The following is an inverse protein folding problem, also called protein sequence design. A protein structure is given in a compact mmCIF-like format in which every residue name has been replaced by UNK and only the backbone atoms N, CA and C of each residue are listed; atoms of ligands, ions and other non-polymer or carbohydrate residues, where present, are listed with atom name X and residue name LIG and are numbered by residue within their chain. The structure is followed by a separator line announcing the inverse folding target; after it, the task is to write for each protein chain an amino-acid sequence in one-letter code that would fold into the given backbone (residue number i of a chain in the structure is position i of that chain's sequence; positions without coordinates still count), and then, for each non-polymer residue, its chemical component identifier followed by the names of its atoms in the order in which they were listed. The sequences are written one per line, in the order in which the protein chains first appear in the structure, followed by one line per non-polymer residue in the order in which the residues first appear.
data_IF_296486070113
#
_entry.id   IF_296486070113
#
_cell.length_a   1.000
_cell.length_b   1.000
_cell.length_c   1.000
_cell.angle_alpha   90.00
_cell.angle_beta   90.00
_cell.angle_gamma   90.00
#
_symmetry.space_group_name_H-M   'P 1'
#
loop_
_entity.id
_entity.type
_entity.pdbx_description
1 polymer ?
#
# COMPACT_ATOMS: atom_id res chain seq x y z
N UNK A 1 36.40 -6.54 6.60
CA UNK A 1 34.97 -5.77 6.04
C UNK A 1 34.35 -6.91 5.10
N UNK A 2 33.56 -8.17 5.42
CA UNK A 2 32.70 -8.96 4.32
C UNK A 2 32.39 -7.77 3.29
N UNK A 3 32.60 -7.63 1.98
CA UNK A 3 31.88 -7.36 1.66
C UNK A 3 30.39 -7.33 1.14
N UNK A 4 29.22 -6.22 1.22
CA UNK A 4 27.89 -6.50 1.28
C UNK A 4 27.42 -7.15 -0.49
N UNK A 5 27.41 -8.84 -0.27
CA UNK A 5 26.54 -9.13 -1.13
C UNK A 5 25.66 -8.03 -2.23
N UNK A 6 25.54 -8.14 -3.40
CA UNK A 6 24.87 -6.76 -4.04
C UNK A 6 23.47 -8.03 -4.34
N UNK A 7 22.34 -7.01 -3.73
CA UNK A 7 21.25 -7.64 -3.96
C UNK A 7 20.90 -8.43 -5.36
N UNK A 8 20.91 -7.12 -6.00
CA UNK A 8 20.78 -7.31 -7.57
C UNK A 8 21.42 -8.24 -8.29
N UNK A 9 22.48 -8.86 -7.69
CA UNK A 9 22.83 -9.97 -8.48
C UNK A 9 22.95 -11.61 -7.44
N UNK A 10 22.37 -11.44 -6.44
CA UNK A 10 21.47 -12.36 -5.45
C UNK A 10 20.77 -13.61 -6.12
N UNK A 11 20.98 -14.08 -6.44
CA UNK A 11 19.79 -15.59 -7.06
C UNK A 11 18.79 -15.56 -6.40
N UNK A 12 18.97 -15.68 -5.11
CA UNK A 12 17.73 -16.10 -4.17
C UNK A 12 17.08 -15.24 -4.19
N UNK A 13 17.51 -13.47 -4.39
CA UNK A 13 16.32 -12.29 -4.60
C UNK A 13 16.15 -12.39 -5.83
N UNK A 14 16.69 -12.49 -6.61
CA UNK A 14 15.97 -12.80 -8.23
C UNK A 14 14.93 -13.89 -8.67
N UNK A 15 15.56 -15.03 -7.70
CA UNK A 15 14.17 -16.07 -8.18
C UNK A 15 12.78 -16.05 -7.45
N UNK A 16 13.23 -14.99 -5.90
CA UNK A 16 11.87 -14.70 -5.22
C UNK A 16 11.13 -13.90 -6.03
N UNK A 17 11.82 -12.57 -6.71
CA UNK A 17 11.34 -11.55 -7.66
C UNK A 17 10.05 -12.23 -8.88
N UNK A 18 11.23 -13.18 -9.27
CA UNK A 18 10.95 -13.72 -10.73
C UNK A 18 9.36 -14.40 -10.32
N UNK A 19 9.78 -15.49 -9.25
CA UNK A 19 8.29 -15.78 -9.06
C UNK A 19 7.11 -15.04 -8.34
N UNK A 20 7.56 -14.07 -7.49
CA UNK A 20 5.85 -13.32 -7.31
C UNK A 20 5.78 -11.97 -7.14
N UNK A 21 6.73 -11.15 -8.24
CA UNK A 21 6.55 -9.91 -8.51
C UNK A 21 5.27 -9.44 -9.41
N UNK A 22 5.39 -10.68 -10.28
CA UNK A 22 3.30 -10.47 -10.92
C UNK A 22 2.66 -11.15 -10.19
N UNK A 23 2.59 -11.83 -9.02
CA UNK A 23 2.04 -12.48 -8.28
C UNK A 23 1.38 -12.11 -6.67
N UNK A 24 1.06 -10.98 -6.81
CA UNK A 24 1.23 -10.70 -4.82
C UNK A 24 0.22 -11.77 -4.02
N UNK A 25 -1.03 -12.14 -4.97
CA UNK A 25 -2.23 -12.84 -3.89
C UNK A 25 -1.09 -14.10 -3.94
N UNK A 26 -0.28 -14.88 -4.98
CA UNK A 26 0.54 -15.74 -4.47
C UNK A 26 1.09 -15.30 -3.26
N UNK A 27 1.85 -14.78 -3.56
CA UNK A 27 3.23 -13.95 -2.22
C UNK A 27 2.55 -13.87 -1.30
N UNK A 28 1.29 -13.59 -0.80
CA UNK A 28 0.56 -13.13 0.23
C UNK A 28 0.58 -14.46 1.06
N UNK A 29 0.37 -16.10 0.14
CA UNK A 29 -0.25 -16.60 0.68
C UNK A 29 1.41 -17.63 1.12
N UNK A 30 2.18 -17.56 0.57
CA UNK A 30 3.33 -18.40 0.49
C UNK A 30 4.55 -18.04 1.22
N UNK A 31 4.55 -16.79 1.38
CA UNK A 31 5.52 -16.09 1.95
C UNK A 31 5.13 -15.27 3.45
N UNK A 32 3.52 -14.57 3.45
CA UNK A 32 3.55 -14.46 4.97
C UNK A 32 2.81 -15.57 5.52
N UNK A 33 1.95 -16.57 5.01
CA UNK A 33 0.77 -17.54 5.56
C UNK A 33 -0.82 -16.55 5.85
N UNK A 34 -1.04 -15.98 4.51
CA UNK A 34 -2.11 -15.40 3.88
C UNK A 34 -2.58 -15.41 3.23
N UNK A 35 -3.89 -15.96 3.54
CA UNK A 35 -4.95 -15.99 2.45
C UNK A 35 -5.72 -15.08 2.53
N UNK A 36 -5.87 -14.03 1.38
CA UNK A 36 -6.67 -12.94 0.99
C UNK A 36 -7.59 -13.45 0.88
N UNK A 37 -8.70 -12.75 1.25
CA UNK A 37 -10.21 -12.80 0.79
C UNK A 37 -10.59 -11.86 -0.42
N UNK A 38 -11.59 -12.16 -1.11
CA UNK A 38 -11.74 -11.97 -2.49
C UNK A 38 -11.74 -10.37 -2.63
N UNK A 39 -12.25 -9.64 -1.50
CA UNK A 39 -12.26 -8.13 -1.24
C UNK A 39 -11.05 -7.50 -1.46
N UNK A 40 -10.24 -8.01 -0.52
CA UNK A 40 -8.59 -7.77 -0.75
C UNK A 40 -8.04 -8.11 -1.92
N UNK A 41 -8.32 -9.13 -2.85
CA UNK A 41 -7.66 -9.65 -3.80
C UNK A 41 -8.28 -8.43 -4.37
N UNK A 42 -9.28 -8.04 -4.36
CA UNK A 42 -9.29 -7.00 -5.43
C UNK A 42 -8.37 -5.71 -5.49
N UNK A 43 -8.25 -5.27 -3.81
CA UNK A 43 -7.11 -4.24 -4.17
C UNK A 43 -6.08 -4.74 -4.43
N UNK A 44 -5.50 -5.74 -3.81
CA UNK A 44 -3.92 -5.98 -4.79
C UNK A 44 -3.88 -6.20 -6.61
N UNK A 45 -5.16 -6.84 -6.85
CA UNK A 45 -5.29 -6.95 -8.12
C UNK A 45 -5.46 -5.54 -9.24
N UNK A 46 -6.05 -4.35 -8.14
CA UNK A 46 -6.04 -3.11 -8.67
C UNK A 46 -4.79 -2.24 -8.34
N UNK A 47 -3.63 -2.19 -7.44
CA UNK A 47 -2.66 -2.10 -7.57
C UNK A 47 -1.40 -2.48 -7.76
N UNK A 48 -1.58 -3.93 -8.51
CA UNK A 48 -0.43 -4.40 -8.52
C UNK A 48 -0.02 -4.32 -10.00
N UNK A 49 -0.80 -3.69 -10.92
CA UNK A 49 -0.20 -2.88 -12.41
C UNK A 49 0.60 -1.47 -12.28
N UNK A 50 2.02 -1.93 -13.72
CA UNK A 50 2.63 -0.51 -13.02
C UNK A 50 1.45 0.92 -13.44
N UNK A 51 2.56 1.74 -12.91
CA UNK A 51 1.65 3.36 -13.07
C UNK A 51 -0.40 2.90 -12.50
N UNK A 52 -0.12 1.89 -11.63
CA UNK A 52 -1.56 2.04 -11.09
C UNK A 52 -2.27 2.82 -10.03
N UNK A 53 -3.91 3.29 -10.24
CA UNK A 53 -4.25 4.57 -9.22
C UNK A 53 -5.53 3.73 -9.09
N UNK A 54 -5.92 3.03 -7.54
CA UNK A 54 -7.01 2.66 -7.31
C UNK A 54 -7.46 3.44 -6.55
N UNK A 55 -8.39 3.70 -5.74
CA UNK A 55 -9.59 4.19 -4.60
C UNK A 55 -10.10 3.20 -4.55
N UNK A 56 -10.27 3.17 -3.20
CA UNK A 56 -11.18 1.81 -2.62
C UNK A 56 -12.18 2.40 -1.72
N UNK A 57 -13.74 2.60 -1.61
CA UNK A 57 -14.02 2.67 -0.45
C UNK A 57 -14.22 1.30 0.37
N UNK A 58 -14.07 1.72 1.73
CA UNK A 58 -14.09 0.12 2.17
C UNK A 58 -15.10 0.30 3.68
N UNK A 59 -16.22 -0.48 4.13
CA UNK A 59 -16.49 -0.46 5.21
C UNK A 59 -15.20 -1.42 6.58
N UNK A 60 -15.86 -0.88 7.38
CA UNK A 60 -15.38 -1.54 8.78
C UNK A 60 -15.34 -3.16 8.55
N UNK A 61 -14.07 -3.96 9.00
CA UNK A 61 -13.68 -5.23 9.30
C UNK A 61 -13.68 -5.92 8.09
N UNK A 62 -12.99 -5.29 6.99
CA UNK A 62 -12.47 -5.73 5.76
C UNK A 62 -10.99 -6.33 5.68
N UNK A 63 -10.52 -6.39 7.01
CA UNK A 63 -8.96 -6.56 7.22
C UNK A 63 -8.12 -5.38 6.39
N UNK A 64 -8.30 -4.29 6.29
CA UNK A 64 -7.48 -3.31 5.64
C UNK A 64 -6.33 -3.09 5.84
N UNK A 65 -5.83 -3.54 7.10
CA UNK A 65 -4.54 -3.07 7.68
C UNK A 65 -3.81 -4.24 7.37
N UNK A 66 -4.22 -5.46 7.22
CA UNK A 66 -3.62 -6.63 6.46
C UNK A 66 -3.01 -6.55 5.18
N UNK A 67 -4.54 -6.21 4.58
CA UNK A 67 -4.19 -6.36 2.80
C UNK A 67 -3.09 -5.06 2.46
N UNK A 68 -3.14 -3.84 3.24
CA UNK A 68 -1.88 -3.16 2.66
C UNK A 68 -0.68 -2.92 3.51
N UNK A 69 -0.67 -3.95 4.19
CA UNK A 69 0.48 -4.58 4.76
C UNK A 69 1.35 -5.25 3.80
N UNK A 70 0.43 -6.05 3.45
CA UNK A 70 1.10 -7.30 1.85
C UNK A 70 1.58 -6.45 0.85
N UNK A 71 0.56 -5.47 0.45
CA UNK A 71 0.49 -4.83 -0.72
C UNK A 71 2.17 -4.24 -0.62
N UNK A 72 2.25 -3.35 0.52
CA UNK A 72 3.60 -2.52 1.34
C UNK A 72 4.91 -3.23 1.49
N UNK A 73 4.97 -4.21 2.00
CA UNK A 73 5.75 -5.15 2.00
C UNK A 73 6.41 -5.86 0.58
N UNK A 74 6.07 -6.13 -0.18
CA UNK A 74 5.94 -7.01 -1.44
C UNK A 74 6.24 -5.81 -2.54
N UNK A 75 6.03 -4.49 -2.43
CA UNK A 75 6.05 -3.38 -3.20
C UNK A 75 7.83 -3.15 -2.47
N UNK A 76 8.07 -2.93 -1.42
CA UNK A 76 8.85 -2.46 -0.96
C UNK A 76 10.61 -3.65 -1.31
N UNK A 77 10.19 -4.87 -1.35
CA UNK A 77 10.83 -5.78 -1.36
C UNK A 77 11.27 -6.25 -2.92
N UNK A 78 10.37 -6.53 -3.73
CA UNK A 78 10.49 -7.02 -5.09
C UNK A 78 10.42 -5.87 -6.30
N UNK A 79 10.54 -4.32 -5.58
CA UNK A 79 11.16 -3.61 -6.56
C UNK A 79 12.14 -2.61 -6.48
N UNK A 80 13.10 -3.17 -7.08
CA UNK A 80 14.49 -2.38 -6.66
C UNK A 80 14.44 -0.75 -6.45
N UNK A 81 15.49 -0.34 -5.35
CA UNK A 81 15.24 0.97 -5.35
C UNK A 81 13.82 1.61 -5.07
N UNK A 82 12.74 0.81 -4.58
CA UNK A 82 11.40 1.58 -4.35
C UNK A 82 11.26 2.51 -3.20
N UNK A 83 10.19 2.99 -3.43
CA UNK A 83 9.88 4.18 -1.80
C UNK A 83 8.48 3.45 -1.78
N UNK A 84 8.50 3.50 -0.52
CA UNK A 84 7.09 3.00 -0.34
C UNK A 84 6.24 4.06 0.81
N UNK A 85 5.52 4.81 0.72
CA UNK A 85 4.92 5.98 1.51
C UNK A 85 3.66 5.74 2.17
N UNK A 86 3.50 5.43 3.35
CA UNK A 86 2.20 5.22 3.66
C UNK A 86 1.62 6.59 4.63
N UNK A 87 0.99 7.33 4.27
CA UNK A 87 0.74 8.54 4.43
C UNK A 87 -1.04 7.98 5.56
N UNK A 88 -0.76 8.83 6.46
CA UNK A 88 -2.41 8.65 7.66
C UNK A 88 -2.50 9.98 8.32
N UNK A 89 -3.85 10.24 8.50
CA UNK A 89 -3.65 10.76 9.48
C UNK A 89 -4.09 11.33 10.82
N UNK A 90 -3.80 10.02 11.36
CA UNK A 90 -3.99 10.01 13.12
C UNK A 90 -3.17 8.83 13.66
N UNK A 91 -2.18 9.08 14.30
CA UNK A 91 -0.60 8.21 14.40
C UNK A 91 -0.99 6.89 15.33
N UNK A 92 -2.08 6.77 16.32
CA UNK A 92 -1.78 6.09 17.21
C UNK A 92 -2.90 4.70 16.65
N UNK A 93 -4.02 5.07 15.63
CA UNK A 93 -4.51 4.17 14.89
C UNK A 93 -3.68 3.36 13.72
N UNK A 94 -2.64 4.17 13.49
CA UNK A 94 -2.31 3.13 12.16
C UNK A 94 -0.95 2.44 12.84
N UNK A 95 -0.18 3.18 13.67
CA UNK A 95 0.86 2.21 14.31
C UNK A 95 0.27 0.81 15.00
N UNK A 96 -1.08 0.80 15.91
CA UNK A 96 -1.34 -0.19 15.85
C UNK A 96 -2.10 -1.25 14.66
N UNK A 97 -2.53 -0.53 13.81
CA UNK A 97 -3.62 -1.50 12.46
C UNK A 97 -1.90 -1.33 11.74
N UNK A 98 -1.63 -0.69 10.45
CA UNK A 98 -1.02 -1.40 9.48
C UNK A 98 0.32 -1.60 9.94
N UNK A 99 1.41 -0.78 10.96
CA UNK A 99 2.12 -1.23 11.14
C UNK A 99 2.81 -2.51 11.97
N UNK A 100 1.92 -3.03 13.03
CA UNK A 100 1.86 -4.08 13.11
C UNK A 100 1.88 -5.40 12.27
N UNK A 101 0.94 -5.12 11.62
CA UNK A 101 0.45 -6.37 10.00
C UNK A 101 1.79 -6.27 8.86
N UNK A 102 2.33 -4.99 9.19
CA UNK A 102 3.62 -5.10 8.04
C UNK A 102 4.94 -5.92 9.24
N UNK A 103 4.89 -5.59 10.42
CA UNK A 103 5.68 -6.40 11.04
C UNK A 103 5.56 -7.95 11.27
N UNK A 104 4.43 -8.85 11.21
CA UNK A 104 3.89 -9.94 11.29
C UNK A 104 4.07 -10.19 10.00
N UNK A 105 4.06 -9.41 8.40
CA UNK A 105 4.23 -10.04 7.29
C UNK A 105 6.11 -10.31 6.90
N UNK A 106 7.05 -9.31 7.83
CA UNK A 106 8.21 -9.40 7.89
C UNK A 106 8.82 -10.58 8.58
N UNK A 107 8.22 -10.41 9.72
CA UNK A 107 8.41 -12.17 10.26
C UNK A 107 8.26 -13.35 9.81
N UNK A 108 7.15 -13.71 9.36
CA UNK A 108 6.50 -14.42 8.46
C UNK A 108 7.67 -14.69 7.46
N UNK A 109 8.28 -13.72 6.76
CA UNK A 109 9.04 -13.67 5.28
C UNK A 109 10.34 -13.85 5.70
N UNK A 110 11.11 -13.54 7.37
CA UNK A 110 11.92 -14.15 7.63
C UNK A 110 12.11 -15.77 7.84
N UNK A 111 10.52 -16.26 8.34
CA UNK A 111 10.64 -17.42 8.34
C UNK A 111 10.90 -18.52 7.02
N UNK A 112 10.32 -17.89 5.75
CA UNK A 112 10.58 -18.43 4.39
C UNK A 112 12.19 -18.07 3.74
N UNK A 113 12.37 -17.15 3.72
CA UNK A 113 13.40 -16.38 3.02
C UNK A 113 14.45 -15.46 3.92
N UNK A 114 15.43 -16.29 5.04
CA UNK A 114 16.14 -15.41 6.06
C UNK A 114 17.15 -14.68 5.31
N UNK A 115 17.50 -14.72 4.46
CA UNK A 115 18.42 -14.18 3.57
C UNK A 115 18.18 -13.11 3.18
N UNK A 116 16.69 -12.82 3.23
CA UNK A 116 16.63 -10.91 3.09
C UNK A 116 17.11 -10.10 4.40
N UNK A 117 16.85 -10.76 5.62
CA UNK A 117 17.99 -9.99 6.66
C UNK A 117 19.52 -9.12 6.30
N UNK A 118 20.31 -9.68 5.51
CA UNK A 118 21.46 -9.22 4.95
C UNK A 118 21.25 -8.04 3.97
N UNK A 119 20.04 -7.64 3.63
CA UNK A 119 19.70 -6.62 2.84
C UNK A 119 18.95 -5.81 3.61
N UNK A 120 17.81 -6.08 4.11
CA UNK A 120 16.47 -4.90 4.87
C UNK A 120 17.17 -4.72 6.22
N UNK A 121 16.89 -4.18 6.66
CA UNK A 121 16.34 -3.34 8.13
C UNK A 121 15.45 -3.40 8.49
N UNK A 122 15.01 -3.03 9.35
CA UNK A 122 13.96 -2.91 10.59
C UNK A 122 14.02 -1.73 11.42
N UNK A 123 13.49 -0.33 11.00
CA UNK A 123 13.63 0.34 12.31
C UNK A 123 12.22 1.43 12.71
N UNK A 124 12.53 2.23 13.45
CA UNK A 124 11.24 3.31 13.65
C UNK A 124 10.37 3.93 13.07
N UNK A 125 11.05 3.88 11.49
CA UNK A 125 10.53 4.53 10.59
C UNK A 125 10.09 3.64 9.20
N UNK A 126 10.78 2.38 9.28
CA UNK A 126 9.79 1.63 8.57
C UNK A 126 10.88 0.21 7.92
N UNK A 127 10.68 -0.32 6.90
CA UNK A 127 11.43 -1.32 6.46
C UNK A 127 12.61 -0.66 5.27
N UNK A 128 13.72 -0.50 5.51
CA UNK A 128 14.71 0.49 4.63
C UNK A 128 15.74 -0.99 4.19
N UNK A 129 16.17 -0.66 2.64
CA UNK A 129 17.31 -1.00 2.23
C UNK A 129 18.48 -0.17 2.25
N UNK A 130 18.39 0.54 2.40
CA UNK A 130 19.33 1.80 2.44
C UNK A 130 18.27 3.08 2.56
N UNK A 131 18.74 4.67 2.33
CA UNK A 131 17.93 6.06 2.62
C UNK A 131 17.07 5.85 1.27
N UNK A 132 17.48 5.54 0.13
CA UNK A 132 16.26 5.69 -1.32
C UNK A 132 15.63 4.42 -1.00
N UNK A 133 15.91 3.45 -0.63
CA UNK A 133 15.03 2.10 -0.69
C UNK A 133 14.42 1.61 0.13
N UNK A 134 13.05 1.69 0.52
CA UNK A 134 12.39 1.45 1.56
C UNK A 134 10.97 1.64 1.72
N UNK A 135 10.32 1.05 2.52
CA UNK A 135 8.97 2.12 2.90
C UNK A 135 9.40 3.05 4.63
N UNK A 136 8.49 3.95 4.38
CA UNK A 136 8.45 5.03 5.88
C UNK A 136 6.05 4.92 5.93
N UNK A 137 6.39 5.43 6.78
CA UNK A 137 5.20 5.59 7.51
C UNK A 137 5.52 7.18 7.85
N UNK A 138 4.38 8.10 6.83
CA UNK A 138 3.95 9.32 7.07
C UNK A 138 2.80 9.97 8.06
N UNK A 139 2.82 10.77 8.85
CA UNK A 139 1.81 11.49 9.98
C UNK A 139 1.31 12.40 9.00
N UNK A 140 0.14 12.30 8.42
CA UNK A 140 -0.24 13.77 7.89
C UNK A 140 -0.57 14.53 8.80
N UNK A 141 -0.55 15.56 8.62
CA UNK A 141 -1.23 16.38 9.90
C UNK A 141 -1.67 17.99 8.74
N UNK A 142 -3.16 18.71 8.95
CA UNK A 142 -3.29 19.72 8.21
C UNK A 142 -3.09 20.88 8.80
N UNK A 143 -2.34 21.78 7.41
CA UNK A 143 -1.20 22.83 7.58
C UNK A 143 0.17 22.32 7.40
N UNK A 144 0.17 21.18 7.62
CA UNK A 144 1.75 20.81 7.87
C UNK A 144 2.33 19.30 6.70
N UNK A 145 0.94 19.74 5.70
CA UNK A 145 1.18 18.97 4.57
C UNK A 145 2.50 18.32 3.45
N UNK A 146 3.93 19.73 4.06
CA UNK A 146 4.99 19.28 3.22
C UNK A 146 5.81 18.03 4.13
N UNK A 147 5.18 17.78 5.45
CA UNK A 147 5.94 16.49 5.65
C UNK A 147 5.56 15.64 4.92
N UNK A 148 4.91 15.32 4.10
CA UNK A 148 4.82 14.23 2.82
C UNK A 148 5.53 14.56 1.65
N UNK A 149 6.12 15.74 1.21
CA UNK A 149 6.53 15.80 0.33
C UNK A 149 7.76 15.26 -0.16
N UNK A 150 8.79 15.43 -1.01
CA UNK A 150 10.33 14.86 -1.06
C UNK A 150 10.43 13.26 -1.39
N UNK A 151 9.37 12.61 -1.76
CA UNK A 151 9.62 11.04 -1.78
C UNK A 151 9.88 11.04 -3.28
N UNK A 152 10.66 10.68 -4.08
CA UNK A 152 11.05 10.40 -5.52
C UNK A 152 11.58 8.99 -5.17
N UNK A 153 11.43 8.04 -6.37
CA UNK A 153 12.23 6.78 -6.89
C UNK A 153 11.60 6.84 -8.20
N UNK A 154 12.28 5.98 -8.93
CA UNK A 154 11.79 4.89 -10.07
C UNK A 154 11.09 4.39 -9.76
N UNK A 155 10.52 3.73 -8.54
CA UNK A 155 9.36 2.49 -8.42
C UNK A 155 8.65 3.11 -7.21
N UNK A 156 7.82 4.03 -6.54
CA UNK A 156 6.95 4.66 -5.97
C UNK A 156 5.51 4.53 -5.75
N UNK A 157 5.22 4.15 -4.47
CA UNK A 157 3.96 3.62 -4.00
C UNK A 157 3.62 4.60 -3.16
N UNK A 158 2.83 5.12 -3.05
CA UNK A 158 1.79 5.82 -2.33
C UNK A 158 0.57 4.81 -1.86
N UNK A 159 0.34 4.66 -0.74
CA UNK A 159 -0.69 4.13 0.65
C UNK A 159 -1.76 5.72 1.10
N UNK A 160 -2.44 5.74 0.79
CA UNK A 160 -3.10 6.92 1.46
C UNK A 160 -4.51 6.40 2.69
N UNK A 161 -4.24 6.47 3.44
CA UNK A 161 -5.06 5.58 4.59
C UNK A 161 -5.82 6.59 4.88
N UNK A 162 -7.36 5.93 5.65
CA UNK A 162 -8.18 7.34 5.80
C UNK A 162 -8.31 8.73 4.74
N UNK A 163 -8.18 8.41 3.19
CA UNK A 163 -7.77 9.24 2.28
C UNK A 163 -8.94 10.46 2.70
N UNK A 164 -10.53 10.53 2.50
CA UNK A 164 -11.60 11.36 3.05
C UNK A 164 -11.22 11.90 4.01
N UNK A 165 -10.30 11.86 5.02
CA UNK A 165 -9.65 13.33 5.73
C UNK A 165 -8.45 13.61 5.51
N UNK A 166 -8.02 13.71 4.03
CA UNK A 166 -7.05 14.16 3.69
C UNK A 166 -7.11 15.51 3.14
N UNK A 167 -6.65 16.59 2.75
CA UNK A 167 -6.38 18.02 2.44
C UNK A 167 -6.22 17.64 0.89
N UNK A 168 -7.06 18.41 -0.60
CA UNK A 168 -6.87 18.65 -1.56
C UNK A 168 -5.10 19.21 -1.62
N UNK A 169 -4.51 19.67 -1.03
CA UNK A 169 -3.24 20.32 -1.07
C UNK A 169 -2.41 19.53 -0.86
N UNK A 170 -2.81 18.31 -0.06
CA UNK A 170 -1.48 17.40 0.69
C UNK A 170 -2.23 16.24 -0.81
N UNK A 171 -2.91 15.92 -1.50
CA UNK A 171 -3.05 14.86 -2.92
C UNK A 171 -2.08 16.18 -3.88
N UNK A 172 -2.26 17.28 -4.33
CA UNK A 172 -1.25 18.10 -4.95
C UNK A 172 0.16 17.80 -4.68
N UNK A 173 0.65 17.39 -3.38
CA UNK A 173 1.91 17.62 -3.26
C UNK A 173 2.46 15.47 -3.94
N UNK A 174 1.45 14.87 -3.65
CA UNK A 174 1.63 13.18 -3.63
C UNK A 174 1.72 13.04 -4.84
N UNK A 175 1.00 14.12 -6.35
CA UNK A 175 0.83 14.26 -7.14
C UNK A 175 2.33 14.77 -7.81
N UNK A 176 2.60 15.61 -7.54
CA UNK A 176 3.95 16.08 -7.45
C UNK A 176 5.18 15.40 -7.69
N UNK A 177 5.14 14.01 -6.56
CA UNK A 177 6.50 13.55 -6.37
C UNK A 177 6.55 12.11 -7.35
N UNK A 178 4.75 11.93 -8.00
CA UNK A 178 4.83 11.06 -9.28
C UNK A 178 5.40 10.84 -10.48
N UNK A 179 6.36 12.03 -10.58
CA UNK A 179 6.77 12.51 -11.91
C UNK A 179 7.91 11.93 -12.95
N UNK A 180 7.92 10.60 -12.52
CA UNK A 180 8.80 9.55 -13.37
C UNK A 180 8.64 8.08 -13.11
N UNK A 181 9.04 6.72 -13.87
CA UNK A 181 9.08 5.65 -13.60
C UNK A 181 7.80 5.33 -13.51
N UNK A 182 7.48 4.25 -12.41
CA UNK A 182 6.06 3.32 -12.07
C UNK A 182 6.07 4.20 -10.86
N UNK A 183 4.73 4.93 -11.15
CA UNK A 183 4.66 5.42 -9.97
C UNK A 183 2.61 5.37 -9.56
N UNK A 184 2.60 4.74 -8.29
CA UNK A 184 1.75 3.85 -7.91
C UNK A 184 0.71 4.87 -7.26
N UNK A 185 -0.46 4.56 -6.53
CA UNK A 185 -1.58 5.14 -5.60
C UNK A 185 -2.26 4.27 -5.16
N UNK A 186 -2.85 4.03 -3.73
CA UNK A 186 -3.78 3.37 -3.41
C UNK A 186 -4.45 4.79 -2.69
N UNK A 187 -5.58 5.05 -3.15
CA UNK A 187 -6.26 5.52 -1.61
C UNK A 187 -7.50 4.64 -1.19
N UNK A 188 -7.50 4.94 0.23
CA UNK A 188 -8.73 4.27 1.11
C UNK A 188 -9.57 4.74 1.80
N UNK A 189 -10.72 4.47 2.08
CA UNK A 189 -11.45 5.29 2.80
C UNK A 189 -12.44 4.35 3.72
N UNK A 190 -13.26 4.81 4.56
CA UNK A 190 -14.56 4.96 4.70
C UNK A 190 -15.42 5.72 3.68
N UNK A 191 -16.56 5.71 3.58
CA UNK A 191 -17.22 6.89 2.35
C UNK A 191 -17.24 7.86 3.29
N UNK A 192 -17.63 9.04 3.14
CA UNK A 192 -17.54 10.48 3.77
C UNK A 192 -18.70 10.71 3.47
N UNK A 193 -19.98 11.32 4.20
CA UNK A 193 -20.81 11.47 4.04
C UNK A 193 -20.78 12.83 3.70
N UNK A 194 -19.93 13.61 3.16
CA UNK A 194 -19.44 14.82 2.28
C UNK A 194 -18.97 13.92 0.80
N UNK A 195 -20.22 14.47 -0.08
CA UNK A 195 -19.49 14.59 -1.71
C UNK A 195 -19.05 15.35 -2.12
N UNK A 196 -17.88 15.42 -1.54
CA UNK A 196 -16.35 16.68 -1.47
C UNK A 196 -15.10 15.77 -1.41
N UNK A 197 -14.26 16.71 -2.22
CA UNK A 197 -13.27 16.30 -1.92
C UNK A 197 -12.56 15.83 -2.76
N UNK A 198 -10.97 15.55 -2.87
CA UNK A 198 -10.09 14.76 -3.80
C UNK A 198 -10.43 13.03 -3.43
N UNK A 199 -10.60 12.18 -2.91
CA UNK A 199 -11.12 11.04 -2.63
C UNK A 199 -12.60 10.89 -2.92
N UNK A 200 -13.40 11.88 -2.99
CA UNK A 200 -14.65 11.57 -3.72
C UNK A 200 -14.99 11.84 -4.96
N UNK A 201 -14.14 12.38 -5.73
CA UNK A 201 -13.80 13.26 -6.69
C UNK A 201 -12.87 11.64 -7.60
N UNK A 202 -12.01 11.22 -6.99
CA UNK A 202 -11.32 9.90 -7.27
C UNK A 202 -12.15 8.64 -7.90
N UNK A 203 -13.28 9.02 -6.63
CA UNK A 203 -14.48 7.90 -7.23
C UNK A 203 -15.68 7.57 -8.19
N UNK A 204 -16.05 9.30 -8.65
CA UNK A 204 -16.83 9.95 -9.87
C UNK A 204 -15.93 10.46 -10.67
N UNK A 205 -15.98 11.64 -10.87
CA UNK A 205 -15.51 12.38 -11.96
C UNK A 205 -13.68 11.92 -12.45
N UNK A 206 -13.18 11.34 -11.85
CA UNK A 206 -11.90 10.68 -12.12
C UNK A 206 -11.54 9.36 -12.04
N UNK A 207 -12.99 8.66 -11.95
CA UNK A 207 -13.00 7.03 -11.69
C UNK A 207 -13.00 6.77 -13.22
N UNK A 208 -12.22 6.01 -13.68
CA UNK A 208 -12.04 4.94 -15.06
C UNK A 208 -13.62 4.35 -14.60
N UNK A 209 -14.26 4.78 -15.82
CA UNK A 209 -15.64 3.96 -16.31
C UNK A 209 -16.39 3.91 -17.93
N UNK A 210 -16.96 3.01 -18.55
CA UNK A 210 -17.22 3.24 -19.72
C UNK A 210 -18.08 4.20 -20.11
N UNK A 211 -18.58 5.35 -18.92
CA UNK A 211 -18.74 6.61 -19.46
C UNK A 211 -18.24 8.09 -19.11
N UNK A 212 -16.86 7.61 -18.34
CA UNK A 212 -15.76 8.12 -18.17
C UNK A 212 -14.06 7.45 -18.67
N UNK A 213 -14.18 7.22 -20.13
CA UNK A 213 -13.07 6.47 -20.75
C UNK A 213 -11.81 7.39 -20.18
N UNK A 214 -11.59 8.58 -20.21
CA UNK A 214 -10.36 9.37 -19.96
C UNK A 214 -10.19 9.75 -18.13
N UNK A 215 -10.91 9.02 -17.27
CA UNK A 215 -10.77 8.46 -16.06
C UNK A 215 -9.36 7.48 -15.73
N UNK A 216 -8.40 8.21 -14.53
CA UNK A 216 -7.45 7.86 -14.32
C UNK A 216 -7.28 6.57 -12.71
N UNK A 217 -8.28 6.99 -12.08
CA UNK A 217 -8.69 5.79 -11.21
C UNK A 217 -9.40 4.39 -11.22
N UNK A 218 -8.85 2.94 -10.89
CA UNK A 218 -9.62 2.19 -10.52
C UNK A 218 -10.67 2.16 -9.49
N UNK A 219 -11.94 2.42 -9.44
CA UNK A 219 -12.57 2.77 -8.27
C UNK A 219 -12.71 1.31 -8.17
N UNK A 220 -13.35 1.25 -6.71
CA UNK A 220 -13.30 -0.29 -6.26
C UNK A 220 -14.41 0.19 -4.69
N UNK A 221 -15.50 -0.15 -4.78
CA UNK A 221 -16.41 -0.25 -3.43
C UNK A 221 -16.68 -1.77 -2.98
N UNK A 222 -16.20 -1.77 -1.70
CA UNK A 222 -16.15 -3.25 -0.79
C UNK A 222 -17.58 -2.94 -0.14
N UNK A 223 -18.23 -4.02 0.32
CA UNK A 223 -19.15 -4.13 1.49
C UNK A 223 -18.83 -4.88 2.40
N UNK A 224 -19.62 -4.56 3.13
CA UNK A 224 -19.32 -5.26 4.67
C UNK A 224 -19.84 -6.83 4.46
N UNK A 225 -21.44 -7.32 3.85
CA UNK A 225 -21.84 -8.45 3.58
C UNK A 225 -21.39 -9.21 3.03
N UNK A 226 -20.47 -8.37 2.22
CA UNK A 226 -19.45 -10.02 1.25
C UNK A 226 -18.41 -10.16 2.33
N UNK A 227 -18.16 -9.38 3.76
CA UNK A 227 -16.71 -9.63 4.22
C UNK A 227 -16.62 -10.68 4.99
N UNK A 228 -15.75 -11.72 4.94
CA UNK A 228 -15.61 -12.94 5.72
C UNK A 228 -15.27 -13.20 7.31
N UNK A 229 -14.48 -11.77 7.26
CA UNK A 229 -14.60 -11.09 9.02
C UNK A 229 -15.72 -10.44 9.85
N UNK A 230 -16.86 -10.01 9.11
CA UNK A 230 -17.86 -10.19 9.88
C UNK A 230 -18.89 -11.22 9.84
N UNK A 231 -19.66 -10.96 10.95
CA UNK A 231 -20.75 -11.88 11.25
C UNK A 231 -21.93 -10.55 10.76
N UNK A 232 -23.10 -12.31 10.69
CA UNK A 232 -24.43 -11.65 10.80
C UNK A 232 -25.03 -10.83 11.69
N UNK A 233 -24.84 -11.46 12.95
CA UNK A 233 -25.14 -10.98 13.91
C UNK A 233 -24.49 -8.80 13.81
N UNK A 234 -23.34 -8.83 13.04
CA UNK A 234 -22.98 -7.38 13.23
C UNK A 234 -23.54 -6.55 11.99
N UNK A 235 -23.99 -7.08 10.88
CA UNK A 235 -24.87 -6.58 9.54
C UNK A 235 -26.32 -6.63 10.62
N UNK A 236 -27.03 -6.90 11.32
CA UNK A 236 -28.74 -6.77 11.53
C UNK A 236 -28.62 -5.84 13.02
N UNK A 237 -27.55 -5.05 13.16
CA UNK A 237 -27.59 -3.59 14.03
C UNK A 237 -27.28 -2.40 13.35
#
# INVERSE_FOLDING_TARGET
MATKSNIYKDPRWLSLVEKYKDNWVLAAKELFDIDLSHQQQQIVEAIQPNNAKATVTTPHGIGRPQVLAVISTLYTIMYPDSRTVIVYPKSNACKKGIVAYVWQCWEALLKKQPFIIEYFKVGDSGLMFNEFWGMCFCNYRLNYEDSIAGHYADHLLFIIVDSAHISDRAYSIVWASMTSGDSRILLTSIPSPEEIGFFYDSHHGRALAEDNPSGVYKAIKLSAEDSPFITQEYLDH
#
